data_IF_935857737631
#
_entry.id   IF_935857737631
#
_cell.length_a   1.000
_cell.length_b   1.000
_cell.length_c   1.000
_cell.angle_alpha   90.00
_cell.angle_beta   90.00
_cell.angle_gamma   90.00
#
_symmetry.space_group_name_H-M   'P 1'
#
loop_
_entity.id
_entity.type
_entity.pdbx_description
1 polymer ?
#
# COMPACT_ATOMS: atom_id res chain seq x y z
N UNK A 1 41.53 62.97 -11.87
CA UNK A 1 42.54 61.70 -12.46
C UNK A 1 41.94 60.43 -11.63
N UNK A 2 41.51 59.36 -11.82
CA UNK A 2 41.63 57.78 -12.74
C UNK A 2 42.71 57.07 -11.72
N UNK A 3 41.56 55.96 -11.39
CA UNK A 3 42.04 54.67 -11.16
C UNK A 3 41.75 54.38 -9.82
N UNK A 4 40.95 53.01 -9.82
CA UNK A 4 41.68 51.81 -9.41
C UNK A 4 40.95 50.98 -11.03
N UNK A 5 42.03 49.90 -12.07
CA UNK A 5 41.97 49.11 -12.28
C UNK A 5 42.27 47.75 -11.29
N UNK A 6 40.70 47.24 -10.74
CA UNK A 6 41.10 46.00 -10.68
C UNK A 6 40.64 44.75 -11.56
N UNK A 7 41.54 43.79 -12.27
CA UNK A 7 41.04 42.59 -13.03
C UNK A 7 41.19 41.81 -11.93
N UNK A 8 40.55 40.81 -10.88
CA UNK A 8 40.93 39.69 -11.08
C UNK A 8 39.83 38.72 -11.22
N UNK A 9 39.86 37.80 -11.86
CA UNK A 9 39.31 36.44 -12.48
C UNK A 9 39.05 35.88 -10.84
N UNK A 10 38.32 35.00 -10.53
CA UNK A 10 37.89 33.60 -9.96
C UNK A 10 36.43 32.94 -10.41
N UNK A 11 36.75 32.14 -11.27
CA UNK A 11 35.53 30.75 -11.27
C UNK A 11 35.71 30.31 -10.44
N UNK A 12 34.95 29.85 -9.22
CA UNK A 12 35.05 28.51 -8.38
C UNK A 12 33.43 28.50 -8.54
N UNK A 13 33.06 27.18 -9.17
CA UNK A 13 31.68 27.02 -9.09
C UNK A 13 31.84 25.88 -7.67
N UNK A 14 30.59 25.83 -6.63
CA UNK A 14 31.10 25.40 -5.50
C UNK A 14 29.51 24.38 -4.89
N UNK A 15 28.91 23.54 -6.06
CA UNK A 15 27.78 22.62 -5.95
C UNK A 15 27.78 21.99 -4.59
N UNK A 16 26.51 21.70 -4.79
CA UNK A 16 25.68 21.55 -3.91
C UNK A 16 26.52 20.99 -2.24
N UNK A 17 25.16 21.22 -1.45
CA UNK A 17 24.78 20.06 -0.15
C UNK A 17 23.79 20.33 0.44
N UNK A 18 22.37 20.28 -0.23
CA UNK A 18 21.34 20.22 0.40
C UNK A 18 20.93 18.95 0.77
N UNK A 19 20.63 18.75 2.23
CA UNK A 19 20.78 17.68 3.07
C UNK A 19 19.26 17.33 2.30
N UNK A 20 18.87 16.03 1.46
CA UNK A 20 17.57 15.72 1.15
C UNK A 20 17.24 15.07 2.14
N UNK A 21 16.07 15.27 2.36
CA UNK A 21 15.48 14.76 3.31
C UNK A 21 14.31 13.73 3.22
N UNK A 22 15.26 12.09 3.33
CA UNK A 22 14.61 10.91 3.11
C UNK A 22 14.01 10.71 3.89
N UNK A 23 12.40 10.99 4.35
CA UNK A 23 11.70 10.45 4.83
C UNK A 23 11.39 8.82 4.27
N UNK A 24 12.14 7.84 4.82
CA UNK A 24 11.54 6.90 4.80
C UNK A 24 9.98 6.39 5.43
N UNK A 25 9.36 6.53 5.16
CA UNK A 25 7.49 5.87 5.74
C UNK A 25 7.88 4.40 5.24
N UNK A 26 8.15 3.78 6.14
CA UNK A 26 8.17 2.20 5.88
C UNK A 26 6.40 2.12 6.30
N UNK A 27 6.27 2.45 5.38
CA UNK A 27 4.11 2.08 5.10
C UNK A 27 4.09 0.30 5.01
N UNK A 28 3.49 -0.12 5.77
CA UNK A 28 3.68 -1.51 6.14
C UNK A 28 2.98 -2.24 4.68
N UNK A 29 2.60 -3.92 4.60
CA UNK A 29 2.13 -3.83 3.38
C UNK A 29 0.96 -3.62 3.58
N UNK A 30 0.26 -3.25 1.75
CA UNK A 30 -0.99 -2.08 1.65
C UNK A 30 -2.22 -3.60 2.12
N UNK A 31 -2.68 -2.92 3.29
CA UNK A 31 -4.11 -4.01 3.47
C UNK A 31 -5.06 -3.74 3.05
N UNK A 32 -6.49 -5.22 3.02
CA UNK A 32 -7.55 -4.83 1.70
C UNK A 32 -8.43 -3.61 2.83
N UNK A 33 -8.58 -3.30 2.16
CA UNK A 33 -10.13 -2.21 2.64
C UNK A 33 -11.55 -3.18 3.05
N UNK A 34 -11.21 -3.57 4.27
CA UNK A 34 -12.36 -4.35 4.53
C UNK A 34 -13.98 -3.62 5.47
N UNK A 35 -13.58 -2.44 5.50
CA UNK A 35 -14.69 -1.65 5.42
C UNK A 35 -16.00 -1.62 4.27
N UNK A 36 -14.62 -1.35 2.72
CA UNK A 36 -15.27 -1.78 1.71
C UNK A 36 -16.04 -2.72 1.16
N UNK A 37 -15.10 -3.91 1.71
CA UNK A 37 -15.87 -5.29 1.55
C UNK A 37 -16.88 -5.50 2.18
N UNK A 38 -16.94 -5.24 3.06
CA UNK A 38 -18.20 -5.25 4.22
C UNK A 38 -19.37 -4.30 3.38
N UNK A 39 -19.31 -3.34 3.23
CA UNK A 39 -20.41 -2.79 2.72
C UNK A 39 -20.63 -3.62 1.23
N UNK A 40 -19.91 -3.50 0.58
CA UNK A 40 -20.38 -4.44 -1.01
C UNK A 40 -20.90 -5.20 -0.48
N UNK A 41 -21.04 -6.32 0.47
CA UNK A 41 -21.24 -7.69 0.87
C UNK A 41 -22.81 -7.49 1.78
N UNK A 42 -22.72 -6.50 2.30
CA UNK A 42 -23.60 -6.31 3.13
C UNK A 42 -23.30 -7.13 5.04
N UNK A 43 -22.03 -7.32 5.34
CA UNK A 43 -21.96 -8.04 6.19
C UNK A 43 -20.76 -6.91 7.17
N UNK A 44 -20.53 -7.30 8.85
CA UNK A 44 -19.64 -6.88 9.83
C UNK A 44 -18.25 -6.21 8.99
N UNK A 45 -17.41 -5.17 9.05
CA UNK A 45 -16.13 -5.21 8.90
C UNK A 45 -15.40 -6.65 9.85
N UNK A 46 -15.85 -6.66 10.59
CA UNK A 46 -15.37 -7.63 12.12
C UNK A 46 -15.71 -8.92 11.00
N UNK A 47 -16.16 -9.63 10.82
CA UNK A 47 -16.89 -10.67 10.10
C UNK A 47 -16.01 -10.97 8.68
N UNK A 48 -15.91 -9.88 8.01
CA UNK A 48 -14.80 -9.67 7.09
C UNK A 48 -13.34 -9.98 7.44
N UNK A 49 -12.61 -9.10 8.14
CA UNK A 49 -11.10 -9.32 8.46
C UNK A 49 -11.28 -10.80 9.47
N UNK A 50 -11.79 -11.24 10.02
CA UNK A 50 -11.93 -12.60 10.68
C UNK A 50 -11.93 -13.53 9.36
N UNK A 51 -12.05 -13.39 8.11
CA UNK A 51 -11.92 -14.49 7.11
C UNK A 51 -10.26 -13.89 6.42
N UNK A 52 -10.05 -12.94 6.63
CA UNK A 52 -8.02 -12.61 6.14
C UNK A 52 -7.52 -13.47 7.20
N UNK A 53 -6.26 -14.05 7.26
CA UNK A 53 -4.92 -14.28 7.59
C UNK A 53 -4.59 -13.16 8.14
N UNK A 54 -3.76 -13.31 9.31
CA UNK A 54 -3.00 -12.01 9.88
C UNK A 54 -1.54 -11.98 9.21
N UNK A 55 -1.46 -10.80 8.43
CA UNK A 55 0.06 -10.94 7.69
C UNK A 55 1.32 -10.73 8.37
N UNK A 56 1.40 -11.57 8.91
CA UNK A 56 2.91 -11.21 10.29
C UNK A 56 3.95 -10.50 8.87
N UNK A 57 4.32 -9.32 10.10
CA UNK A 57 5.40 -9.14 9.42
C UNK A 57 6.75 -9.60 10.13
N UNK A 58 7.34 -10.17 9.45
CA UNK A 58 8.69 -11.10 10.21
C UNK A 58 10.16 -11.15 9.08
N UNK A 59 10.67 -10.99 9.27
CA UNK A 59 11.91 -11.08 8.68
C UNK A 59 12.08 -10.61 7.36
N UNK A 60 11.53 -9.29 6.99
CA UNK A 60 12.26 -8.35 5.80
C UNK A 60 11.88 -9.13 4.45
N UNK A 61 11.02 -9.75 4.47
CA UNK A 61 10.53 -10.54 3.54
C UNK A 61 8.67 -9.81 3.43
N UNK A 62 8.59 -9.72 2.13
CA UNK A 62 7.14 -9.37 1.31
C UNK A 62 6.04 -10.26 2.50
N UNK A 63 4.99 -10.28 2.99
CA UNK A 63 4.19 -11.19 3.28
C UNK A 63 3.61 -11.89 2.01
N UNK A 64 3.16 -13.17 2.39
CA UNK A 64 2.71 -13.95 1.29
C UNK A 64 1.47 -13.35 1.29
N UNK A 65 0.94 -13.23 0.01
CA UNK A 65 -0.47 -12.68 -0.16
C UNK A 65 -1.56 -14.26 -0.01
N UNK A 66 -2.95 -13.79 0.70
CA UNK A 66 -3.88 -14.51 1.08
C UNK A 66 -4.76 -15.96 -0.26
N UNK A 67 -4.82 -16.56 0.54
CA UNK A 67 -5.76 -17.41 -0.77
C UNK A 67 -7.10 -17.19 -0.98
N UNK A 68 -7.20 -16.34 -1.76
CA UNK A 68 -8.59 -15.77 -2.16
C UNK A 68 -9.79 -16.88 -1.87
N UNK A 69 -9.71 -18.23 -2.27
CA UNK A 69 -10.08 -19.12 -2.09
C UNK A 69 -10.96 -19.49 -1.09
N UNK A 70 -9.90 -19.43 -0.12
CA UNK A 70 -10.15 -19.39 1.48
C UNK A 70 -11.01 -18.54 1.76
N UNK A 71 -10.55 -17.20 1.66
CA UNK A 71 -11.13 -16.01 2.36
C UNK A 71 -13.12 -15.88 1.43
N UNK A 72 -13.13 -16.36 0.14
CA UNK A 72 -13.80 -16.50 -0.23
C UNK A 72 -15.24 -17.57 0.27
N UNK A 73 -14.92 -18.59 0.54
CA UNK A 73 -15.25 -19.62 1.27
C UNK A 73 -15.78 -19.53 2.63
N UNK A 74 -14.73 -19.02 3.78
CA UNK A 74 -15.51 -18.34 4.65
C UNK A 74 -15.85 -17.15 4.75
N UNK A 75 -16.66 -16.11 3.74
CA UNK A 75 -17.30 -15.26 3.32
C UNK A 75 -18.63 -15.92 3.17
N UNK A 76 -18.37 -16.86 2.52
CA UNK A 76 -19.71 -17.59 2.03
C UNK A 76 -20.29 -18.50 2.98
N UNK A 77 -19.84 -19.15 4.31
CA UNK A 77 -19.98 -19.54 5.51
C UNK A 77 -20.85 -18.16 6.72
N UNK A 78 -20.21 -17.37 6.40
CA UNK A 78 -20.59 -15.92 7.15
C UNK A 78 -21.94 -15.45 6.62
N UNK A 79 -22.34 -15.37 5.07
CA UNK A 79 -23.22 -15.31 4.69
C UNK A 79 -23.33 -16.71 3.81
N UNK A 80 -24.39 -17.40 3.46
CA UNK A 80 -24.27 -18.26 2.73
C UNK A 80 -25.34 -17.73 1.39
N UNK A 81 -26.32 -16.42 1.78
CA UNK A 81 -27.34 -16.20 0.69
C UNK A 81 -25.93 -15.48 -0.86
N UNK A 82 -24.95 -15.25 -0.35
CA UNK A 82 -23.58 -14.93 -0.98
C UNK A 82 -23.73 -16.02 -2.15
N UNK A 83 -23.51 -15.50 -3.39
CA UNK A 83 -22.80 -15.80 -4.55
C UNK A 83 -21.36 -15.98 -4.70
N UNK A 84 -20.48 -16.90 -5.00
CA UNK A 84 -18.91 -16.98 -5.43
C UNK A 84 -18.89 -15.52 -6.63
N UNK A 85 -19.67 -15.50 -7.37
CA UNK A 85 -19.03 -14.10 -8.07
C UNK A 85 -19.15 -13.03 -7.79
N UNK A 86 -20.54 -13.04 -6.98
CA UNK A 86 -20.42 -11.28 -5.91
C UNK A 86 -19.09 -11.40 -5.30
N UNK A 87 -18.58 -12.09 -4.50
CA UNK A 87 -17.83 -12.14 -3.49
C UNK A 87 -16.57 -11.66 -4.18
N UNK A 88 -16.26 -12.69 -5.04
CA UNK A 88 -14.87 -12.33 -5.92
C UNK A 88 -15.07 -10.80 -6.52
N UNK A 89 -15.95 -10.93 -6.62
CA UNK A 89 -16.38 -9.36 -7.73
C UNK A 89 -15.78 -8.14 -6.95
N UNK A 90 -16.45 -8.41 -5.41
CA UNK A 90 -16.12 -7.56 -4.23
C UNK A 90 -14.73 -7.59 -3.78
N UNK A 91 -14.15 -8.80 -3.65
CA UNK A 91 -12.51 -8.71 -3.06
C UNK A 91 -11.81 -8.10 -4.66
N UNK A 92 -12.31 -8.18 -5.55
CA UNK A 92 -10.55 -8.00 -7.00
C UNK A 92 -11.44 -6.50 -7.12
N UNK A 93 -12.90 -5.69 -6.86
CA UNK A 93 -12.85 -4.14 -6.69
C UNK A 93 -12.11 -3.77 -5.57
N UNK A 94 -12.17 -3.87 -4.31
CA UNK A 94 -11.29 -3.46 -3.24
C UNK A 94 -9.76 -4.02 -2.58
N UNK A 95 -9.17 -4.51 -3.70
CA UNK A 95 -7.73 -4.98 -3.84
C UNK A 95 -6.82 -3.91 -3.28
N UNK A 96 -6.20 -3.87 -2.62
CA UNK A 96 -5.03 -3.12 -2.02
C UNK A 96 -4.37 -2.22 -2.94
N UNK A 97 -4.49 -0.78 -3.34
CA UNK A 97 -3.60 -0.20 -3.86
C UNK A 97 -2.15 -0.46 -3.83
N UNK A 98 -1.32 -0.19 -5.24
CA UNK A 98 -0.11 -1.29 -5.64
C UNK A 98 0.13 -2.84 -5.65
N UNK A 99 -1.25 -3.28 -5.35
CA UNK A 99 -1.04 -5.02 -5.43
C UNK A 99 -0.71 -4.92 -6.77
N UNK A 100 0.26 -6.14 -7.30
CA UNK A 100 0.48 -6.37 -8.77
C UNK A 100 -0.65 -7.03 -9.21
N UNK A 101 -1.13 -6.60 -10.36
CA UNK A 101 -1.53 -7.15 -11.18
C UNK A 101 -1.26 -8.46 -12.13
N UNK A 102 -1.60 -9.32 -11.24
CA UNK A 102 -1.48 -10.40 -12.07
C UNK A 102 -2.19 -11.24 -13.57
#
# INVERSE_FOLDING_TARGET
MTKPLQFALALTAALACAPAVSAQARQGPPKPAFDRIAADLGLSESAVSACFPKMERGGGQRPERPDLSAVESCLKRANPALGSDEIRAALERNKPEGAPRR
#
